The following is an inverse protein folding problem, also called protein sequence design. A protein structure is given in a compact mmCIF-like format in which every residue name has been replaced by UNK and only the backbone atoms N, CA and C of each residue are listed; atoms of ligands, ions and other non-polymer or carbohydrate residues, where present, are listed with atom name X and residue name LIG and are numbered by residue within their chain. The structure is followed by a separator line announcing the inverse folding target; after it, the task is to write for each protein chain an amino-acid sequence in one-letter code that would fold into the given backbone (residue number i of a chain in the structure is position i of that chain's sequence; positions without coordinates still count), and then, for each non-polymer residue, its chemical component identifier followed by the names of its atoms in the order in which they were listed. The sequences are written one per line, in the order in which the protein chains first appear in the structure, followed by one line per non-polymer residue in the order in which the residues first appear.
data_IF_633498975765
#
_entry.id   IF_633498975765
#
_cell.length_a   1.000
_cell.length_b   1.000
_cell.length_c   1.000
_cell.angle_alpha   90.00
_cell.angle_beta   90.00
_cell.angle_gamma   90.00
#
_symmetry.space_group_name_H-M   'P 1'
#
loop_
_entity.id
_entity.type
_entity.pdbx_description
1 polymer ?
#
# COMPACT_ATOMS: atom_id res chain seq x y z
N UNK A 1 4.86 -4.49 11.31
CA UNK A 1 4.11 -3.80 11.92
C UNK A 1 2.92 -3.45 11.61
N UNK A 2 2.30 -3.39 10.18
CA UNK A 2 0.97 -3.41 9.57
C UNK A 2 -0.12 -3.83 10.58
N UNK A 3 0.42 -4.89 11.05
CA UNK A 3 -1.14 -6.01 12.07
C UNK A 3 -1.30 -5.13 12.95
N UNK A 4 0.44 -4.84 13.52
CA UNK A 4 -0.24 -3.76 15.31
C UNK A 4 -0.98 -2.72 15.06
N UNK A 5 -0.54 -2.02 13.49
CA UNK A 5 -1.32 -0.51 13.72
C UNK A 5 -2.28 -0.61 12.98
N UNK A 6 -3.31 -2.04 12.40
CA UNK A 6 -4.74 -2.28 11.80
C UNK A 6 -5.07 -2.55 13.61
N UNK A 7 -4.14 -3.29 14.45
CA UNK A 7 -5.32 -3.46 15.90
C UNK A 7 -5.38 -2.49 16.70
N UNK A 8 -4.08 -1.25 16.55
CA UNK A 8 -4.72 -0.02 17.29
C UNK A 8 -5.51 0.45 16.87
N UNK A 9 -5.48 0.75 15.34
CA UNK A 9 -6.52 1.98 14.64
C UNK A 9 -7.85 1.20 15.25
N UNK A 10 -8.41 0.37 15.04
CA UNK A 10 -9.46 -0.78 15.41
C UNK A 10 -10.12 -0.11 16.85
N UNK A 11 -8.99 -0.16 17.75
CA UNK A 11 -9.37 0.74 18.81
C UNK A 11 -10.36 2.00 18.85
N UNK A 12 -10.12 2.87 18.00
CA UNK A 12 -10.83 3.90 17.42
C UNK A 12 -11.76 4.03 16.48
N UNK A 13 -11.02 3.27 15.61
CA UNK A 13 -12.35 3.42 14.65
C UNK A 13 -12.92 2.16 14.16
N UNK A 14 -13.62 2.67 13.47
CA UNK A 14 -14.43 0.94 12.88
C UNK A 14 -14.78 1.06 11.12
N UNK A 15 -14.18 0.59 10.22
CA UNK A 15 -14.16 0.99 9.20
C UNK A 15 -14.99 0.18 8.43
N UNK A 16 -15.32 0.34 7.34
CA UNK A 16 -15.97 -0.57 6.80
C UNK A 16 -14.96 -1.52 5.86
N UNK A 17 -13.93 -1.33 5.29
CA UNK A 17 -13.43 -1.49 3.92
C UNK A 17 -11.60 -1.18 4.91
N UNK A 18 -10.95 -1.93 4.29
CA UNK A 18 -9.88 -1.82 4.79
C UNK A 18 -9.04 -2.35 3.91
N UNK A 19 -8.23 -1.37 3.07
CA UNK A 19 -7.05 -1.37 2.03
C UNK A 19 -5.79 -1.47 2.13
N UNK A 20 -5.03 -2.98 1.82
CA UNK A 20 -4.09 -3.45 2.25
C UNK A 20 -2.91 -3.12 0.83
N UNK A 21 -1.88 -2.28 1.09
CA UNK A 21 -1.36 -2.07 -0.60
C UNK A 21 -0.05 -3.15 -0.46
N UNK A 22 0.11 -4.29 -1.17
CA UNK A 22 0.56 -5.39 -1.26
C UNK A 22 2.52 -5.31 -1.56
N UNK A 23 2.90 -4.22 -1.86
CA UNK A 23 4.98 -4.02 -1.91
C UNK A 23 5.12 -4.75 -0.77
N UNK A 24 4.94 -4.37 0.36
CA UNK A 24 5.18 -4.94 1.41
C UNK A 24 5.27 -6.28 1.68
N UNK A 25 5.30 -7.28 0.99
CA UNK A 25 4.50 -8.44 1.25
C UNK A 25 5.55 -9.31 0.67
N UNK A 26 6.42 -8.88 0.28
CA UNK A 26 7.71 -9.23 -0.18
C UNK A 26 9.22 -8.73 0.14
N UNK A 27 8.95 -7.68 1.07
CA UNK A 27 9.89 -7.37 2.17
C UNK A 27 10.58 -7.91 2.57
N UNK A 28 12.41 -7.72 2.25
CA UNK A 28 13.44 -8.69 2.54
C UNK A 28 13.93 -9.40 1.30
N UNK A 29 12.60 -9.34 0.17
CA UNK A 29 13.05 -10.74 -0.80
C UNK A 29 13.20 -9.64 -1.83
N UNK A 30 14.35 -10.17 -2.63
CA UNK A 30 14.78 -9.76 -3.91
C UNK A 30 14.39 -10.18 -5.21
N UNK A 31 13.70 -9.84 -6.16
CA UNK A 31 13.18 -10.73 -7.06
C UNK A 31 14.74 -11.16 -7.99
N UNK A 32 14.82 -12.40 -8.11
CA UNK A 32 15.32 -12.95 -8.95
C UNK A 32 14.49 -14.27 -9.75
N UNK A 33 14.57 -14.06 -11.37
CA UNK A 33 13.86 -14.78 -11.87
C UNK A 33 14.39 -15.84 -12.27
N UNK A 34 15.94 -16.21 -12.03
CA UNK A 34 16.34 -17.30 -11.98
C UNK A 34 15.87 -18.72 -11.44
N UNK A 35 15.93 -18.32 -9.84
CA UNK A 35 15.63 -18.24 -8.73
C UNK A 35 14.18 -19.04 -9.14
N UNK A 36 12.95 -18.43 -8.81
CA UNK A 36 11.68 -18.41 -9.61
C UNK A 36 11.57 -19.57 -10.89
N UNK A 37 12.25 -19.35 -11.49
CA UNK A 37 11.70 -20.29 -13.15
C UNK A 37 12.97 -21.80 -12.23
N UNK A 38 13.52 -21.80 -11.32
CA UNK A 38 14.34 -23.28 -11.02
C UNK A 38 12.97 -23.86 -10.13
N UNK A 39 12.43 -23.00 -8.73
CA UNK A 39 11.72 -23.35 -8.56
C UNK A 39 10.42 -23.43 -9.07
N UNK A 40 9.46 -22.73 -9.89
CA UNK A 40 8.64 -23.71 -10.77
C UNK A 40 9.17 -24.92 -11.60
N UNK A 41 10.41 -25.11 -11.93
CA UNK A 41 10.64 -26.31 -12.39
C UNK A 41 11.27 -27.53 -11.34
N UNK A 42 10.84 -26.87 -10.36
CA UNK A 42 11.67 -28.24 -8.91
C UNK A 42 9.95 -28.48 -8.13
N UNK A 43 9.15 -28.36 -9.15
CA UNK A 43 7.58 -28.61 -8.09
C UNK A 43 7.25 -30.37 -8.27
N UNK A 44 7.76 -30.88 -7.81
CA UNK A 44 7.67 -32.35 -7.46
C UNK A 44 7.98 -32.15 -5.64
N UNK A 45 8.96 -31.51 -5.19
CA UNK A 45 9.41 -31.87 -4.03
C UNK A 45 8.46 -29.98 -2.79
N UNK A 46 8.10 -31.12 -2.26
CA UNK A 46 7.48 -30.16 -0.69
C UNK A 46 8.11 -28.76 -0.39
N UNK A 47 7.64 -27.64 -0.44
CA UNK A 47 7.81 -26.30 0.26
C UNK A 47 8.36 -26.61 1.37
N UNK A 48 10.04 -26.29 1.41
CA UNK A 48 11.19 -26.28 1.53
C UNK A 48 10.34 -24.83 2.57
N UNK A 49 10.97 -24.49 3.93
CA UNK A 49 10.42 -23.79 4.74
C UNK A 49 11.89 -22.74 4.97
N UNK A 50 11.35 -21.76 4.86
CA UNK A 50 12.48 -20.54 4.69
C UNK A 50 12.67 -20.10 6.55
N UNK A 51 13.68 -20.53 7.04
CA UNK A 51 13.57 -20.59 8.64
C UNK A 51 14.23 -19.08 8.80
N UNK A 52 12.88 -18.28 9.53
CA UNK A 52 13.14 -16.94 9.80
C UNK A 52 14.09 -16.92 10.53
N UNK A 53 15.09 -15.95 9.36
CA UNK A 53 16.53 -15.33 10.17
C UNK A 53 15.48 -13.99 10.95
N UNK A 54 15.69 -14.35 12.18
CA UNK A 54 15.27 -13.44 13.44
C UNK A 54 16.35 -12.25 13.47
N UNK A 55 15.89 -11.24 12.61
CA UNK A 55 17.45 -10.27 12.33
C UNK A 55 17.03 -9.56 13.35
N UNK A 56 17.91 -8.85 13.97
CA UNK A 56 17.88 -7.54 14.81
C UNK A 56 16.63 -6.40 14.63
N UNK A 57 15.96 -6.98 13.49
CA UNK A 57 14.81 -5.88 13.07
C UNK A 57 13.51 -6.31 13.87
N UNK A 58 13.00 -6.82 14.34
CA UNK A 58 12.16 -7.83 14.72
C UNK A 58 12.10 -7.32 16.19
N UNK A 59 13.06 -7.17 16.46
CA UNK A 59 13.41 -6.67 18.05
C UNK A 59 13.22 -4.69 18.26
N UNK A 60 14.10 -4.38 17.18
CA UNK A 60 13.73 -2.84 16.87
C UNK A 60 12.37 -2.53 16.57
N UNK A 61 11.79 -3.60 15.99
CA UNK A 61 10.39 -2.90 15.28
C UNK A 61 9.39 -3.18 16.81
N UNK A 62 9.65 -3.85 17.37
CA UNK A 62 8.58 -4.42 18.40
C UNK A 62 9.52 -3.13 19.76
N UNK A 63 10.12 -2.92 19.83
CA UNK A 63 10.59 -1.33 20.64
C UNK A 63 9.95 -0.36 19.87
N UNK A 64 10.28 0.10 19.02
CA UNK A 64 10.05 1.24 18.17
C UNK A 64 8.10 1.14 18.05
N UNK A 65 6.93 0.20 18.37
CA UNK A 65 6.06 -0.16 17.96
C UNK A 65 5.41 0.13 19.61
N UNK A 66 6.14 -0.20 20.64
CA UNK A 66 5.74 -0.24 21.95
C UNK A 66 6.42 1.25 22.88
N UNK A 67 7.32 2.38 21.60
CA UNK A 67 7.84 3.78 22.61
C UNK A 67 7.51 4.38 21.20
N UNK A 68 6.56 5.25 21.36
CA UNK A 68 6.16 6.34 20.54
C UNK A 68 7.18 7.55 20.31
N UNK A 69 7.93 7.24 20.78
CA UNK A 69 9.05 8.36 20.70
C UNK A 69 10.02 7.62 19.45
N UNK A 70 10.01 6.53 18.96
CA UNK A 70 10.77 6.19 18.13
C UNK A 70 10.18 6.12 16.60
N UNK A 71 8.00 5.77 16.93
CA UNK A 71 7.63 5.61 15.55
C UNK A 71 7.68 7.28 15.68
N UNK A 72 8.04 8.19 16.29
CA UNK A 72 7.64 9.68 15.84
C UNK A 72 9.02 10.42 16.26
N UNK A 73 9.61 9.64 15.57
CA UNK A 73 11.35 10.20 16.17
C UNK A 73 11.77 11.40 15.02
N UNK A 74 10.96 11.16 14.28
CA UNK A 74 11.31 12.35 13.04
C UNK A 74 9.89 13.69 13.30
N UNK A 75 8.92 13.42 13.80
CA UNK A 75 8.08 14.28 14.19
C UNK A 75 8.50 15.16 15.42
N UNK A 76 9.09 14.30 16.08
CA UNK A 76 9.47 14.71 17.47
C UNK A 76 10.81 15.77 17.45
N UNK A 77 12.35 15.33 16.72
CA UNK A 77 12.98 15.91 15.95
C UNK A 77 12.83 17.46 15.47
N UNK A 78 11.58 17.49 14.52
CA UNK A 78 10.55 18.15 14.21
C UNK A 78 10.27 19.35 14.70
N UNK A 79 9.54 18.97 15.58
CA UNK A 79 8.65 19.85 16.70
C UNK A 79 9.70 20.30 17.96
N UNK A 80 10.83 19.66 17.91
CA UNK A 80 11.97 20.55 18.71
C UNK A 80 12.58 21.65 17.74
N UNK A 81 12.30 21.56 16.79
CA UNK A 81 13.65 22.23 15.67
C UNK A 81 12.21 23.58 15.46
N UNK A 82 11.04 23.05 15.61
CA UNK A 82 10.04 24.00 14.76
C UNK A 82 8.93 24.60 15.52
N UNK A 83 9.45 24.59 17.27
CA UNK A 83 8.76 25.20 18.16
C UNK A 83 7.72 26.21 18.34
N UNK A 84 8.49 27.00 17.11
CA UNK A 84 7.49 28.16 16.88
C UNK A 84 6.41 28.36 15.76
N UNK A 85 6.89 27.03 15.08
CA UNK A 85 5.62 26.88 13.76
C UNK A 85 4.84 25.56 14.13
N UNK A 86 4.61 24.66 15.09
CA UNK A 86 3.43 23.83 15.65
C UNK A 86 2.33 24.19 15.16
N UNK A 87 1.81 25.33 14.53
CA UNK A 87 0.72 25.41 14.68
C UNK A 87 -0.01 25.34 13.25
N UNK A 88 0.92 25.05 12.11
CA UNK A 88 1.34 25.56 10.41
C UNK A 88 1.21 24.74 9.94
N UNK A 89 2.31 23.26 10.62
CA UNK A 89 2.27 21.54 9.77
C UNK A 89 0.96 21.54 9.16
N UNK A 90 1.04 21.27 8.06
CA UNK A 90 -0.24 20.97 6.88
C UNK A 90 -0.94 19.68 7.71
N UNK A 91 -2.07 19.48 8.06
CA UNK A 91 -2.94 18.80 8.99
C UNK A 91 -3.96 18.46 7.57
N UNK A 92 -3.96 19.39 6.83
CA UNK A 92 -4.84 19.29 5.56
C UNK A 92 -4.41 18.60 4.22
N UNK A 93 -3.13 17.70 4.65
CA UNK A 93 -2.56 16.64 3.59
C UNK A 93 -2.87 15.21 4.31
N UNK A 94 -4.01 15.38 5.43
CA UNK A 94 -4.24 13.86 5.98
C UNK A 94 -3.39 12.52 5.83
N UNK A 95 -1.96 12.76 6.28
CA UNK A 95 -0.89 12.24 5.61
C UNK A 95 -0.18 11.76 4.77
N UNK A 96 -0.84 12.77 3.10
CA UNK A 96 -0.17 12.65 2.34
C UNK A 96 1.08 13.42 1.95
N UNK A 97 2.20 12.63 1.86
CA UNK A 97 3.24 13.02 1.13
C UNK A 97 3.34 13.85 -0.49
N UNK A 98 2.90 14.83 -0.54
CA UNK A 98 2.85 15.51 -1.92
C UNK A 98 4.28 15.67 -2.83
N UNK A 99 3.99 15.25 -4.07
CA UNK A 99 5.35 15.61 -4.63
C UNK A 99 5.35 15.28 -6.05
N UNK A 100 5.72 16.01 -6.89
CA UNK A 100 5.29 16.31 -8.19
C UNK A 100 6.80 16.21 -9.07
N UNK A 101 7.97 15.63 -8.44
CA UNK A 101 8.75 15.29 -9.46
C UNK A 101 8.71 14.52 -10.45
N UNK A 102 8.90 14.26 -11.78
CA UNK A 102 8.89 13.32 -12.52
C UNK A 102 10.51 12.77 -12.94
N UNK A 103 10.35 11.77 -12.95
CA UNK A 103 11.38 10.73 -13.16
C UNK A 103 11.25 9.48 -14.01
N UNK A 104 11.59 9.82 -15.70
CA UNK A 104 10.97 8.91 -16.63
C UNK A 104 11.34 7.23 -15.98
N UNK A 105 10.61 6.30 -16.38
CA UNK A 105 11.65 4.82 -16.48
C UNK A 105 10.74 4.99 -17.54
N UNK A 106 10.80 3.60 -17.78
CA UNK A 106 10.31 1.83 -18.89
C UNK A 106 9.32 1.04 -17.85
N UNK A 107 8.33 0.71 -18.82
CA UNK A 107 7.90 -0.61 -17.89
C UNK A 107 8.65 -1.51 -17.45
N UNK A 108 7.89 -2.04 -16.80
CA UNK A 108 8.52 -3.29 -15.42
C UNK A 108 8.72 -4.76 -16.66
N UNK A 109 9.69 -4.57 -16.68
CA UNK A 109 10.14 -6.17 -17.27
C UNK A 109 9.68 -7.69 -17.09
N UNK A 110 9.68 -7.26 -15.69
CA UNK A 110 8.99 -8.57 -15.00
C UNK A 110 7.78 -8.97 -15.20
N UNK A 111 6.60 -7.86 -15.91
CA UNK A 111 5.43 -8.03 -16.03
C UNK A 111 5.12 -8.85 -17.14
N UNK A 112 5.82 -9.37 -18.21
CA UNK A 112 5.36 -10.54 -18.74
C UNK A 112 4.78 -11.21 -18.41
N UNK A 113 3.74 -12.22 -18.88
CA UNK A 113 2.56 -13.15 -18.90
C UNK A 113 3.60 -14.57 -18.56
N UNK A 114 3.22 -14.96 -17.60
CA UNK A 114 3.53 -16.82 -17.19
C UNK A 114 2.69 -17.40 -15.99
N UNK A 115 2.57 -18.21 -16.04
CA UNK A 115 1.83 -19.23 -14.87
C UNK A 115 2.83 -19.37 -13.63
N UNK A 116 3.96 -18.94 -13.61
CA UNK A 116 4.91 -19.18 -12.63
C UNK A 116 4.18 -18.63 -11.39
N UNK A 117 4.35 -19.21 -10.23
CA UNK A 117 3.82 -18.31 -8.93
C UNK A 117 5.63 -18.37 -8.04
N UNK A 118 5.51 -17.24 -7.65
CA UNK A 118 6.52 -17.12 -6.59
C UNK A 118 6.06 -16.71 -4.85
N UNK A 119 6.26 -17.90 -4.41
CA UNK A 119 5.48 -18.01 -3.16
C UNK A 119 5.44 -16.86 -2.42
N UNK A 120 4.50 -16.30 -1.58
CA UNK A 120 5.31 -15.07 -0.66
C UNK A 120 5.68 -15.91 0.76
N UNK A 121 6.58 -15.17 1.01
CA UNK A 121 6.96 -15.30 2.56
C UNK A 121 6.26 -15.80 4.14
N UNK A 122 6.65 -16.76 4.23
CA UNK A 122 5.78 -17.65 5.37
C UNK A 122 5.83 -16.54 6.72
N UNK A 123 6.04 -15.54 7.00
CA UNK A 123 6.14 -14.18 7.87
C UNK A 123 4.76 -13.67 7.26
N UNK A 124 5.04 -12.95 6.37
CA UNK A 124 3.95 -12.14 5.04
C UNK A 124 2.86 -13.26 5.08
N UNK A 125 3.05 -14.24 4.52
CA UNK A 125 1.54 -14.97 4.72
C UNK A 125 0.77 -15.15 5.78
N UNK A 126 1.92 -15.02 7.40
CA UNK A 126 1.22 -15.46 8.68
C UNK A 126 0.66 -14.32 9.09
N UNK A 127 1.28 -13.51 8.68
CA UNK A 127 0.41 -11.91 9.14
C UNK A 127 -0.72 -11.29 8.27
N UNK A 128 -0.88 -11.58 6.80
CA UNK A 128 -1.96 -11.22 6.31
C UNK A 128 -2.83 -12.47 6.99
N UNK A 129 -3.12 -13.71 7.25
CA UNK A 129 -3.68 -14.22 7.46
C UNK A 129 -4.63 -13.76 9.03
N UNK A 130 -3.78 -12.85 10.03
CA UNK A 130 -3.64 -12.60 11.02
C UNK A 130 -4.72 -11.05 10.80
N UNK A 131 -4.32 -10.56 9.40
CA UNK A 131 -5.24 -8.98 9.58
C UNK A 131 -6.61 -9.51 8.15
N UNK A 132 -6.40 -10.71 7.90
CA UNK A 132 -7.26 -11.06 7.27
C UNK A 132 -8.71 -12.05 8.73
N UNK A 133 -8.43 -12.26 9.44
CA UNK A 133 -8.86 -12.92 10.97
C UNK A 133 -9.38 -11.33 11.23
N UNK A 134 -8.72 -11.05 11.82
CA UNK A 134 -8.81 -9.63 11.90
C UNK A 134 -9.89 -8.94 11.76
N UNK A 135 -10.09 -8.73 10.24
CA UNK A 135 -10.80 -7.92 9.70
C UNK A 135 -12.18 -8.58 9.89
N UNK A 136 -12.03 -9.80 9.81
CA UNK A 136 -13.67 -11.18 9.79
C UNK A 136 -14.28 -11.02 11.00
N UNK A 137 -13.12 -10.63 12.31
CA UNK A 137 -13.59 -10.56 13.43
C UNK A 137 -14.76 -9.49 13.72
N UNK A 138 -14.22 -8.15 13.07
CA UNK A 138 -14.69 -7.14 12.97
C UNK A 138 -15.81 -6.77 12.20
N UNK A 139 -16.15 -7.68 11.59
CA UNK A 139 -17.03 -7.14 10.24
C UNK A 139 -16.42 -6.53 9.00
N UNK A 140 -15.13 -5.96 8.71
CA UNK A 140 -14.34 -5.25 8.10
C UNK A 140 -14.46 -6.18 6.58
N UNK A 141 -14.49 -5.23 5.33
CA UNK A 141 -14.23 -5.55 4.04
C UNK A 141 -12.68 -5.60 3.70
N UNK A 142 -11.94 -6.78 3.60
CA UNK A 142 -10.49 -6.37 3.67
C UNK A 142 -10.27 -7.08 1.70
N UNK A 143 -9.26 -5.36 1.18
CA UNK A 143 -9.23 -5.17 -0.07
C UNK A 143 -7.51 -5.13 -0.44
N UNK A 144 -6.85 -5.71 -1.40
CA UNK A 144 -5.78 -5.81 -1.79
C UNK A 144 -5.69 -4.97 -2.79
N UNK A 145 -4.70 -3.69 -2.96
CA UNK A 145 -4.42 -3.10 -4.20
C UNK A 145 -2.58 -2.83 -4.21
N UNK A 146 -2.48 -3.37 -5.26
CA UNK A 146 -0.75 -3.38 -6.02
C UNK A 146 -0.66 -1.98 -6.76
N UNK A 147 -0.17 -0.96 -6.38
CA UNK A 147 0.60 0.22 -6.95
C UNK A 147 1.79 -0.23 -7.64
N UNK A 148 1.79 0.30 -8.96
CA UNK A 148 3.07 -0.05 -9.98
C UNK A 148 4.10 -0.18 -9.73
N UNK A 149 5.03 -0.86 -9.16
CA UNK A 149 6.87 -1.13 -8.80
C UNK A 149 7.30 -1.70 -9.79
N UNK A 150 8.48 -0.89 -10.30
CA UNK A 150 9.06 -1.34 -10.89
C UNK A 150 10.04 -2.30 -11.05
N UNK A 151 10.48 -2.02 -9.61
CA UNK A 151 11.45 -2.79 -9.26
C UNK A 151 11.17 -3.81 -8.65
N UNK A 152 10.17 -4.70 -7.33
CA UNK A 152 9.67 -5.24 -6.39
C UNK A 152 8.34 -6.29 -6.57
N UNK A 153 7.80 -5.72 -8.13
CA UNK A 153 6.56 -6.27 -8.60
C UNK A 153 7.09 -8.35 -9.75
N UNK A 154 6.45 -8.14 -9.64
CA UNK A 154 6.88 -9.56 -11.07
C UNK A 154 5.13 -10.45 -11.19
N UNK A 155 5.36 -10.44 -12.50
CA UNK A 155 4.14 -11.07 -12.67
C UNK A 155 3.65 -12.60 -12.01
N UNK A 156 5.12 -13.82 -11.64
CA UNK A 156 4.92 -14.47 -10.77
C UNK A 156 4.12 -14.41 -9.21
N UNK A 157 4.97 -12.80 -8.48
CA UNK A 157 4.41 -12.28 -7.28
C UNK A 157 2.13 -11.92 -7.13
N UNK A 158 2.57 -11.69 -8.59
CA UNK A 158 1.14 -11.33 -8.99
C UNK A 158 0.12 -12.48 -8.94
N UNK A 159 0.51 -13.74 -9.47
CA UNK A 159 0.00 -15.04 -9.37
C UNK A 159 -0.50 -15.43 -7.96
N UNK A 160 0.92 -15.28 -7.15
CA UNK A 160 0.09 -15.64 -6.12
C UNK A 160 -0.35 -15.08 -4.94
N UNK A 161 0.06 -13.66 -4.69
CA UNK A 161 -1.38 -12.77 -3.87
C UNK A 161 -2.73 -12.85 -4.92
N UNK A 162 -2.77 -13.05 -6.10
CA UNK A 162 -3.94 -13.37 -6.82
C UNK A 162 -4.80 -14.81 -6.35
N UNK A 163 -3.82 -15.96 -6.10
CA UNK A 163 -4.52 -16.72 -5.92
C UNK A 163 -4.59 -16.96 -4.06
N UNK A 164 -3.55 -16.15 -3.49
CA UNK A 164 -4.28 -15.83 -1.71
C UNK A 164 -6.07 -15.16 -2.00
N UNK A 165 -5.96 -14.67 -2.58
CA UNK A 165 -7.29 -13.31 -2.40
C UNK A 165 -8.59 -14.10 -2.92
N UNK A 166 -8.09 -14.66 -4.06
CA UNK A 166 -9.21 -15.56 -4.88
C UNK A 166 -9.76 -17.07 -3.51
N UNK A 167 -8.64 -17.72 -2.90
CA UNK A 167 -9.11 -18.43 -2.04
C UNK A 167 -9.90 -17.90 -0.79
N UNK A 168 -9.33 -16.83 -0.56
CA UNK A 168 -9.80 -16.22 0.87
C UNK A 168 -11.09 -15.24 0.71
N UNK A 169 -11.29 -15.31 -0.78
CA UNK A 169 -12.63 -14.06 -1.20
C UNK A 169 -11.88 -12.36 -0.82
N UNK A 170 -11.27 -12.26 -1.16
CA UNK A 170 -10.33 -10.82 -1.17
C UNK A 170 -10.60 -10.27 -2.13
N UNK A 171 -11.11 -8.74 -2.19
CA UNK A 171 -10.68 -7.98 -4.06
C UNK A 171 -9.80 -7.71 -4.17
N UNK A 172 -9.08 -7.69 -5.29
CA UNK A 172 -7.54 -7.51 -5.41
C UNK A 172 -7.49 -6.71 -6.67
N UNK A 173 -6.77 -5.44 -6.97
CA UNK A 173 -6.24 -4.60 -7.94
C UNK A 173 -5.10 -4.83 -7.64
N UNK A 174 -4.63 -5.40 -8.71
CA UNK A 174 -2.85 -5.14 -9.11
C UNK A 174 -3.15 -4.26 -10.52
N UNK A 175 -2.94 -3.12 -10.19
CA UNK A 175 -2.51 -1.90 -11.02
C UNK A 175 -0.98 -2.15 -12.45
N UNK A 176 -0.10 -3.18 -11.85
CA UNK A 176 0.41 -3.76 -12.76
C UNK A 176 -0.01 -4.48 -13.74
N UNK A 177 -0.93 -5.28 -13.87
CA UNK A 177 -1.72 -5.89 -14.67
C UNK A 177 -3.40 -5.38 -15.22
N UNK A 178 -3.76 -4.23 -15.10
CA UNK A 178 -4.73 -3.61 -15.40
C UNK A 178 -5.09 -3.47 -16.95
N UNK A 179 -5.19 -3.92 -17.85
CA UNK A 179 -4.95 -3.79 -19.44
C UNK A 179 -5.25 -2.47 -19.83
N UNK A 180 -6.43 -1.92 -18.90
CA UNK A 180 -7.25 -0.80 -19.55
C UNK A 180 -7.44 0.16 -18.57
N UNK A 181 -6.08 0.61 -17.70
CA UNK A 181 -5.08 1.38 -16.65
C UNK A 181 -4.18 1.95 -17.33
N UNK A 182 -4.03 3.21 -17.69
CA UNK A 182 -2.53 3.64 -18.52
C UNK A 182 -1.92 4.31 -16.86
N UNK A 183 -0.95 4.04 -16.54
CA UNK A 183 0.34 4.62 -15.68
C UNK A 183 1.31 5.10 -17.25
N UNK A 184 1.76 6.08 -17.10
CA UNK A 184 2.83 6.85 -17.81
C UNK A 184 3.93 6.85 -17.05
N UNK A 185 4.58 5.75 -17.49
CA UNK A 185 6.38 5.20 -16.99
C UNK A 185 6.79 6.68 -16.98
N UNK A 186 6.67 7.58 -17.90
CA UNK A 186 8.08 8.93 -18.33
C UNK A 186 7.27 9.77 -17.66
N UNK A 187 5.81 10.19 -16.71
CA UNK A 187 5.11 10.89 -16.10
C UNK A 187 4.74 10.77 -14.88
N UNK A 188 4.92 9.93 -14.33
CA UNK A 188 3.89 9.36 -12.91
C UNK A 188 4.63 9.04 -11.59
N UNK A 189 6.05 8.58 -11.95
CA UNK A 189 6.71 8.73 -11.07
C UNK A 189 7.35 9.85 -10.17
N UNK A 190 7.46 9.85 -9.41
CA UNK A 190 8.50 10.49 -8.75
C UNK A 190 10.47 10.23 -8.04
N UNK A 191 10.21 8.89 -8.61
CA UNK A 191 12.04 8.09 -8.84
C UNK A 191 11.71 7.28 -9.55
N UNK A 192 12.60 6.27 -9.49
CA UNK A 192 13.23 4.69 -10.18
C UNK A 192 12.09 3.82 -10.58
N UNK A 193 10.57 4.28 -9.77
CA UNK A 193 9.72 3.59 -11.08
C UNK A 193 8.54 2.59 -9.76
N UNK A 194 9.08 3.15 -8.29
CA UNK A 194 8.75 2.33 -7.20
C UNK A 194 7.28 3.49 -6.31
N UNK A 195 7.72 4.26 -6.50
CA UNK A 195 6.80 5.73 -5.85
C UNK A 195 6.10 6.30 -7.14
N UNK A 196 4.90 6.68 -6.75
CA UNK A 196 4.21 7.36 -7.90
C UNK A 196 3.97 8.99 -7.34
N UNK A 197 4.20 9.86 -8.20
CA UNK A 197 4.03 11.38 -7.91
C UNK A 197 3.04 11.28 -8.05
N UNK A 198 2.56 12.99 -7.77
CA UNK A 198 0.82 13.48 -7.76
C UNK A 198 -0.16 13.06 -8.99
N UNK A 199 1.05 13.27 -10.31
CA UNK A 199 -0.01 12.77 -11.44
C UNK A 199 -0.35 10.95 -11.60
N UNK A 200 0.26 10.26 -11.21
CA UNK A 200 0.15 8.53 -10.92
C UNK A 200 -0.88 8.44 -9.92
N UNK A 201 -0.75 8.85 -8.41
CA UNK A 201 -1.43 9.04 -7.34
C UNK A 201 -2.81 9.61 -7.64
N UNK A 202 -3.20 10.32 -8.66
CA UNK A 202 -4.48 10.84 -8.49
C UNK A 202 -5.32 10.19 -9.48
N UNK A 203 -4.55 9.27 -10.78
CA UNK A 203 -5.19 8.24 -11.59
C UNK A 203 -5.57 7.62 -10.55
N UNK A 204 -4.77 6.60 -9.56
CA UNK A 204 -4.92 5.34 -9.02
C UNK A 204 -6.31 5.53 -7.88
N UNK A 205 -5.73 7.00 -7.11
CA UNK A 205 -6.81 6.88 -6.19
C UNK A 205 -8.70 7.16 -7.01
N UNK A 206 -8.39 7.51 -7.78
CA UNK A 206 -9.62 8.21 -8.84
C UNK A 206 -10.38 6.52 -9.09
N UNK A 207 -9.47 5.53 -9.72
CA UNK A 207 -9.92 4.41 -10.22
C UNK A 207 -9.89 3.58 -8.76
N UNK A 208 -9.86 3.57 -7.77
CA UNK A 208 -9.86 2.87 -6.60
C UNK A 208 -11.23 3.64 -5.76
N UNK A 209 -11.14 4.48 -6.01
CA UNK A 209 -12.64 5.72 -5.52
C UNK A 209 -14.03 4.87 -6.36
N UNK A 210 -13.77 4.61 -7.41
CA UNK A 210 -14.59 4.52 -8.80
C UNK A 210 -14.91 2.95 -8.69
N UNK A 211 -13.86 1.80 -8.11
CA UNK A 211 -14.40 0.44 -7.93
C UNK A 211 -14.89 0.47 -6.92
N UNK A 212 -14.12 1.20 -5.43
CA UNK A 212 -15.37 1.18 -4.18
C UNK A 212 -16.49 1.16 -4.29
N UNK A 213 -16.98 2.48 -5.07
CA UNK A 213 -17.97 2.86 -5.80
C UNK A 213 -19.47 1.81 -6.06
N UNK A 214 -18.60 0.91 -7.05
CA UNK A 214 -19.42 0.46 -8.17
C UNK A 214 -19.54 -1.23 -7.52
N UNK A 215 -18.25 -1.69 -6.68
CA UNK A 215 -18.37 -2.73 -6.33
C UNK A 215 -18.79 -2.70 -5.11
N UNK A 216 -18.55 -1.91 -3.81
CA UNK A 216 -19.14 -1.80 -2.51
C UNK A 216 -20.32 -0.49 -2.70
N UNK A 217 -21.35 -0.40 -3.11
CA UNK A 217 -22.37 0.67 -3.08
C UNK A 217 -22.58 0.70 -1.86
N UNK A 218 -23.14 -0.23 -1.11
CA UNK A 218 -23.88 -0.44 0.27
C UNK A 218 -23.48 -0.26 1.36
N UNK A 219 -21.95 -0.60 1.13
CA UNK A 219 -20.82 -0.55 2.73
C UNK A 219 -20.17 0.87 3.19
N UNK A 220 -19.84 1.76 1.94
CA UNK A 220 -19.83 3.15 1.95
C UNK A 220 -20.34 3.97 1.83
N UNK A 221 -20.74 5.11 2.76
CA UNK A 221 -21.38 5.96 2.91
C UNK A 221 -21.37 7.50 1.91
N UNK A 222 -22.10 7.95 1.50
CA UNK A 222 -21.57 8.95 0.72
C UNK A 222 -21.80 10.13 1.72
N UNK A 223 -20.70 10.76 2.06
CA UNK A 223 -20.29 12.27 3.07
C UNK A 223 -20.28 13.18 2.66
N UNK A 224 -20.47 13.22 1.21
CA UNK A 224 -20.27 14.52 0.71
C UNK A 224 -21.11 15.84 1.01
N UNK A 225 -22.43 15.69 1.19
CA UNK A 225 -23.41 16.57 1.83
C UNK A 225 -23.32 16.49 3.36
N UNK A 226 -22.66 15.55 3.98
CA UNK A 226 -22.77 15.58 5.88
C UNK A 226 -21.90 17.01 6.09
N UNK A 227 -22.13 17.69 7.31
CA UNK A 227 -21.57 19.07 7.16
C UNK A 227 -20.00 18.71 8.29
N UNK A 228 -20.73 16.95 9.26
CA UNK A 228 -19.09 16.95 10.09
C UNK A 228 -18.26 16.56 9.30
N UNK A 229 -18.23 16.42 7.42
CA UNK A 229 -17.16 16.56 6.85
C UNK A 229 -16.96 17.44 6.03
N UNK A 230 -17.39 18.30 5.98
CA UNK A 230 -17.47 20.08 5.19
C UNK A 230 -16.22 20.32 5.24
N UNK A 231 -15.16 19.85 6.00
CA UNK A 231 -13.63 20.22 6.50
C UNK A 231 -12.60 19.94 5.26
N UNK A 232 -13.52 18.68 4.67
CA UNK A 232 -12.56 18.42 3.34
C UNK A 232 -12.57 18.95 2.32
N UNK A 233 -13.70 20.08 2.05
CA UNK A 233 -13.48 21.16 1.13
C UNK A 233 -12.55 21.93 1.27
N UNK A 234 -12.60 22.72 2.74
CA UNK A 234 -11.54 23.54 2.92
C UNK A 234 -10.24 23.30 3.53
N UNK A 235 -9.80 22.01 3.29
CA UNK A 235 -8.52 21.08 3.03
C UNK A 235 -8.16 20.70 1.99
N UNK A 236 -8.77 20.23 1.17
CA UNK A 236 -8.95 20.24 -0.27
C UNK A 236 -8.30 22.10 -1.11
N UNK A 237 -9.18 22.97 -0.84
CA UNK A 237 -9.16 24.50 -1.18
C UNK A 237 -7.35 24.40 -0.72
N UNK A 238 -7.06 24.33 0.75
CA UNK A 238 -5.51 24.58 1.22
C UNK A 238 -4.62 23.61 0.40
N UNK A 239 -4.87 22.59 0.27
CA UNK A 239 -3.89 21.71 -0.24
C UNK A 239 -3.69 22.27 -1.78
N UNK A 240 -4.82 22.71 -2.75
CA UNK A 240 -4.66 23.25 -4.15
C UNK A 240 -3.75 24.72 -3.99
N UNK A 241 -4.22 25.18 -2.95
CA UNK A 241 -3.23 27.03 -3.03
C UNK A 241 -1.83 26.35 -2.26
N UNK A 242 -1.72 25.37 -0.98
CA UNK A 242 -0.29 25.73 -0.57
C UNK A 242 0.61 24.93 -1.27
N UNK A 243 0.18 23.78 -2.11
CA UNK A 243 1.21 23.04 -2.97
C UNK A 243 1.06 23.61 -4.66
N UNK A 244 0.47 25.08 -4.98
CA UNK A 244 0.22 25.59 -6.31
C UNK A 244 0.04 24.62 -7.31
N UNK A 245 -1.33 24.29 -7.16
CA UNK A 245 -1.63 23.00 -8.22
C UNK A 245 -2.61 24.17 -9.35
N UNK A 246 -1.92 23.84 -10.54
CA UNK A 246 -2.51 24.96 -11.32
C UNK A 246 -3.77 24.05 -11.70
N UNK A 247 -5.00 24.71 -11.62
CA UNK A 247 -7.18 24.34 -11.76
C UNK A 247 -6.21 24.36 -13.47
N UNK A 248 -7.15 22.84 -13.72
CA UNK A 248 -7.22 22.09 -15.23
C UNK A 248 -8.65 22.84 -15.78
#
# INVERSE_FOLDING_TARGET
MTYTMLYDALEKQSPKIVILEQDMFYEGVEFDPEAVEEQAKSQNNKRLPTVPYITDDQLTTDIQNHFTIFLLHDSWKQMIKNAKNIGNDATFNHGYYFNKAVKKNAPNSNMDYTDTVEAMPEDAELYLNKILDLCRENNIELMFIGTPSLTNWSYARHNAVEAFAEENNISYLDFNTLENYEINYKRDYRDKGNHMNYYGAKKITNYIGNFIKNNYPDLIEDKRKNDDFAYWYDDKARFIEYHKIKKF
#
